data_IF_473009598939
#
_entry.id   IF_473009598939
#
_cell.length_a   1.000
_cell.length_b   1.000
_cell.length_c   1.000
_cell.angle_alpha   90.00
_cell.angle_beta   90.00
_cell.angle_gamma   90.00
#
_symmetry.space_group_name_H-M   'P 1'
#
loop_
_entity.id
_entity.type
_entity.pdbx_description
1 polymer ?
#
# COMPACT_ATOMS: atom_id res chain seq x y z
N UNK A 1 -18.07 -0.93 13.42
CA UNK A 1 -18.40 -0.45 14.84
C UNK A 1 -18.77 0.68 14.44
N UNK A 2 -19.78 1.24 14.68
CA UNK A 2 -20.63 2.50 15.12
C UNK A 2 -19.96 2.88 15.93
N UNK A 3 -19.55 4.21 15.80
CA UNK A 3 -18.21 4.89 16.59
C UNK A 3 -18.57 5.70 17.67
N UNK A 4 -18.40 5.81 18.90
CA UNK A 4 -19.66 6.39 19.92
C UNK A 4 -19.35 7.66 20.17
N UNK A 5 -18.35 8.55 18.92
CA UNK A 5 -19.00 9.82 18.51
C UNK A 5 -19.96 10.05 17.97
N UNK A 6 -20.52 9.01 17.14
CA UNK A 6 -21.90 9.45 16.32
C UNK A 6 -23.06 9.59 17.45
N UNK A 7 -23.28 8.73 18.30
CA UNK A 7 -23.97 8.75 19.41
C UNK A 7 -23.90 10.15 19.84
N UNK A 8 -22.98 10.32 20.03
CA UNK A 8 -22.67 11.50 21.08
C UNK A 8 -23.05 12.80 20.45
N UNK A 9 -23.06 13.33 18.93
CA UNK A 9 -23.56 14.15 18.52
C UNK A 9 -24.91 13.98 17.96
N UNK A 10 -25.44 12.95 18.08
CA UNK A 10 -26.90 12.88 18.23
C UNK A 10 -27.43 13.27 19.50
N UNK A 11 -26.94 12.67 20.55
CA UNK A 11 -27.36 12.71 21.96
C UNK A 11 -27.30 14.39 22.57
N UNK A 12 -26.40 15.37 21.43
CA UNK A 12 -25.94 16.47 21.95
C UNK A 12 -25.71 17.65 20.79
N UNK A 13 -26.67 17.74 20.34
CA UNK A 13 -26.73 18.58 18.98
C UNK A 13 -25.99 19.83 19.37
N UNK A 14 -25.15 20.60 18.23
CA UNK A 14 -24.70 21.48 18.70
C UNK A 14 -25.40 22.87 18.83
N UNK A 15 -25.70 23.90 19.43
CA UNK A 15 -26.98 25.09 19.80
C UNK A 15 -26.21 26.08 18.39
N UNK A 16 -26.21 25.42 17.32
CA UNK A 16 -26.43 26.76 16.01
C UNK A 16 -27.95 27.04 15.62
N UNK A 17 -27.83 28.17 16.22
CA UNK A 17 -29.05 28.73 15.44
C UNK A 17 -29.10 28.91 14.10
N UNK A 18 -29.86 28.67 12.96
CA UNK A 18 -29.99 29.01 12.10
C UNK A 18 -29.71 30.16 11.36
N UNK A 19 -28.92 31.10 11.97
CA UNK A 19 -29.14 32.59 11.88
C UNK A 19 -28.21 33.07 11.48
N UNK A 20 -26.67 32.03 11.99
CA UNK A 20 -25.35 31.96 12.26
C UNK A 20 -24.59 31.17 11.24
N UNK A 21 -25.42 30.87 10.53
CA UNK A 21 -24.47 30.30 8.93
C UNK A 21 -24.46 31.05 7.92
N UNK A 22 -23.38 32.05 8.41
CA UNK A 22 -23.33 33.55 7.36
C UNK A 22 -21.58 34.45 8.03
N UNK A 23 -21.52 34.60 8.92
CA UNK A 23 -20.54 35.53 9.49
C UNK A 23 -19.05 34.86 9.16
N UNK A 24 -18.90 35.01 7.79
CA UNK A 24 -16.93 34.44 7.80
C UNK A 24 -16.04 35.58 8.79
N UNK A 25 -15.18 35.21 9.47
CA UNK A 25 -14.10 35.56 9.95
C UNK A 25 -13.66 36.56 9.10
N UNK A 26 -13.91 37.95 9.40
CA UNK A 26 -12.94 38.89 8.45
C UNK A 26 -12.89 40.31 9.63
N UNK A 27 -12.82 39.90 10.90
CA UNK A 27 -13.09 40.94 11.76
C UNK A 27 -11.57 42.47 11.16
N UNK A 28 -11.65 43.42 10.55
CA UNK A 28 -10.84 43.99 9.76
C UNK A 28 -11.21 45.28 10.78
N UNK A 29 -9.62 45.64 11.72
CA UNK A 29 -9.45 46.13 12.43
C UNK A 29 -9.41 48.05 12.38
N UNK A 30 -10.58 48.31 12.31
CA UNK A 30 -10.76 50.01 12.20
C UNK A 30 -11.11 50.79 13.25
N UNK A 31 -10.58 51.89 13.60
CA UNK A 31 -11.10 52.54 15.21
C UNK A 31 -12.50 52.95 14.83
N UNK A 32 -12.81 53.01 16.12
CA UNK A 32 -14.00 53.60 16.81
C UNK A 32 -13.55 55.08 17.80
N UNK A 33 -13.33 56.53 17.38
CA UNK A 33 -12.98 57.39 17.90
C UNK A 33 -14.36 58.23 18.02
N UNK A 34 -14.63 58.55 19.59
CA UNK A 34 -15.66 59.39 19.51
C UNK A 34 -17.35 59.24 20.40
N UNK A 35 -17.02 59.65 21.77
CA UNK A 35 -18.37 59.85 22.40
C UNK A 35 -17.56 60.82 23.21
N UNK A 36 -18.02 62.08 23.13
CA UNK A 36 -17.95 63.56 23.74
C UNK A 36 -19.23 63.70 24.34
N UNK A 37 -19.43 64.08 25.46
CA UNK A 37 -20.78 64.60 26.04
C UNK A 37 -20.89 65.82 26.31
N UNK A 38 -21.99 66.50 25.94
CA UNK A 38 -23.08 67.13 26.15
C UNK A 38 -22.40 68.88 26.84
N UNK A 39 -23.06 70.14 26.45
CA UNK A 39 -22.96 71.75 26.47
C UNK A 39 -23.41 72.46 26.53
N UNK A 40 -24.71 72.71 26.15
CA UNK A 40 -25.61 74.23 25.60
C UNK A 40 -24.78 75.25 24.88
N UNK A 41 -26.33 75.52 24.09
CA UNK A 41 -26.93 76.57 24.24
C UNK A 41 -27.12 77.29 23.14
N UNK A 42 -28.85 77.33 22.69
CA UNK A 42 -29.19 78.66 22.36
C UNK A 42 -29.84 78.49 21.16
N UNK A 43 -31.28 78.24 21.23
CA UNK A 43 -32.48 78.97 20.10
C UNK A 43 -32.68 80.16 19.68
N UNK A 44 -33.77 80.46 18.73
CA UNK A 44 -34.70 80.06 18.42
C UNK A 44 -34.76 80.75 16.86
N UNK A 45 -35.89 80.41 15.90
CA UNK A 45 -36.51 80.68 14.89
C UNK A 45 -36.64 80.21 13.52
N UNK A 46 -37.19 79.39 13.28
CA UNK A 46 -38.79 79.22 12.92
C UNK A 46 -38.94 79.46 11.17
N UNK A 47 -39.96 79.33 10.18
CA UNK A 47 -40.36 79.67 9.09
C UNK A 47 -39.88 78.67 7.82
N UNK A 48 -40.96 77.45 7.56
CA UNK A 48 -41.59 77.25 6.19
C UNK A 48 -40.89 76.65 4.99
N UNK A 49 -41.38 75.26 4.67
CA UNK A 49 -41.99 74.99 3.37
C UNK A 49 -41.37 75.57 2.24
N UNK A 50 -41.33 74.42 0.81
CA UNK A 50 -40.96 75.16 -0.48
C UNK A 50 -40.32 74.74 -1.22
N UNK A 51 -40.21 73.59 -1.78
CA UNK A 51 -39.96 73.37 -3.51
C UNK A 51 -38.89 73.81 -4.17
N UNK A 52 -38.33 73.29 -4.96
CA UNK A 52 -37.45 73.13 -6.39
C UNK A 52 -35.95 73.15 -6.05
N UNK A 53 -36.09 72.28 -6.90
CA UNK A 53 -34.71 72.01 -7.93
C UNK A 53 -33.55 73.10 -8.28
N UNK A 54 -32.63 72.92 -7.75
CA UNK A 54 -31.31 72.90 -8.24
C UNK A 54 -30.31 71.58 -8.40
N UNK A 55 -29.59 71.18 -9.40
CA UNK A 55 -28.81 70.38 -9.88
C UNK A 55 -27.38 70.47 -9.38
N UNK A 56 -27.15 69.25 -8.46
CA UNK A 56 -25.91 69.16 -8.47
C UNK A 56 -25.21 67.71 -8.87
N UNK A 57 -24.75 67.86 -9.77
CA UNK A 57 -24.21 66.78 -10.61
C UNK A 57 -22.76 66.26 -9.83
N UNK A 58 -22.82 65.02 -9.25
CA UNK A 58 -21.73 64.77 -8.50
C UNK A 58 -21.97 62.90 -9.22
N UNK A 59 -21.58 62.30 -9.74
CA UNK A 59 -22.00 60.87 -10.43
C UNK A 59 -21.84 59.65 -9.35
N UNK A 60 -22.89 58.78 -8.98
CA UNK A 60 -22.43 57.72 -8.76
C UNK A 60 -21.65 56.67 -9.61
N UNK A 61 -21.18 55.40 -9.18
CA UNK A 61 -20.35 54.30 -9.56
C UNK A 61 -19.00 54.57 -9.50
N UNK A 62 -18.48 54.12 -8.66
CA UNK A 62 -17.62 53.86 -8.12
C UNK A 62 -17.45 52.03 -8.08
N UNK A 63 -17.98 51.28 -8.94
CA UNK A 63 -18.17 50.01 -8.81
C UNK A 63 -17.77 49.48 -10.14
N UNK A 64 -16.92 49.66 -10.18
CA UNK A 64 -16.18 48.91 -11.62
C UNK A 64 -15.02 48.50 -11.63
N UNK A 65 -14.31 47.70 -10.67
CA UNK A 65 -13.42 46.77 -10.32
C UNK A 65 -13.49 45.17 -9.87
N UNK A 66 -14.30 45.07 -10.96
CA UNK A 66 -15.10 43.68 -10.78
C UNK A 66 -15.57 43.41 -12.41
N UNK A 67 -15.24 44.42 -13.41
CA UNK A 67 -15.09 43.74 -14.66
C UNK A 67 -13.55 43.13 -15.65
N UNK A 68 -14.06 41.74 -15.29
CA UNK A 68 -12.64 41.20 -16.20
C UNK A 68 -12.47 41.77 -17.37
N UNK A 69 -10.91 42.17 -17.15
CA UNK A 69 -10.55 43.10 -18.64
C UNK A 69 -10.40 42.18 -20.19
N UNK A 70 -11.16 42.63 -20.39
CA UNK A 70 -11.51 41.41 -21.96
C UNK A 70 -10.59 42.50 -23.52
N UNK A 71 -9.48 43.25 -22.75
CA UNK A 71 -8.63 43.81 -24.29
C UNK A 71 -8.05 42.30 -24.70
N UNK A 72 -7.64 42.57 -26.34
CA UNK A 72 -7.13 41.75 -26.93
C UNK A 72 -5.80 41.52 -26.78
N UNK A 73 -5.09 42.14 -25.51
CA UNK A 73 -3.92 41.95 -24.88
C UNK A 73 -3.97 40.69 -23.78
N UNK A 74 -4.74 41.31 -22.91
CA UNK A 74 -6.01 40.15 -21.41
C UNK A 74 -6.31 38.80 -22.31
N UNK A 75 -7.25 38.96 -22.99
CA UNK A 75 -7.38 37.48 -23.86
C UNK A 75 -6.29 36.86 -24.09
N UNK A 76 -5.39 37.53 -25.04
CA UNK A 76 -4.14 36.70 -25.53
C UNK A 76 -3.38 36.18 -24.52
N UNK A 77 -3.18 37.24 -23.50
CA UNK A 77 -2.25 36.48 -22.37
C UNK A 77 -3.13 35.09 -21.65
N UNK A 78 -4.40 35.30 -21.29
CA UNK A 78 -4.74 34.26 -21.18
C UNK A 78 -5.15 33.53 -22.47
N UNK A 79 -5.29 32.96 -23.05
CA UNK A 79 -5.40 32.48 -24.33
C UNK A 79 -4.37 31.60 -24.29
N UNK A 80 -3.15 32.59 -24.32
CA UNK A 80 -1.22 32.12 -24.32
C UNK A 80 -0.94 31.04 -22.79
N UNK A 81 -1.42 31.52 -22.30
CA UNK A 81 -0.98 30.68 -20.71
C UNK A 81 -2.08 29.58 -20.03
N UNK A 82 -3.49 29.60 -21.12
CA UNK A 82 -4.08 28.75 -20.82
C UNK A 82 -3.76 27.06 -21.99
N UNK A 83 -2.79 27.94 -23.24
CA UNK A 83 -1.82 26.80 -23.99
C UNK A 83 -1.00 26.96 -23.45
N UNK A 84 -0.26 27.15 -23.06
CA UNK A 84 0.98 26.97 -22.28
C UNK A 84 0.82 26.25 -21.32
N UNK A 85 0.10 26.43 -20.38
CA UNK A 85 -0.65 25.40 -19.12
C UNK A 85 -1.36 24.22 -20.09
N UNK A 86 -1.78 24.02 -20.93
CA UNK A 86 -1.87 22.66 -22.08
C UNK A 86 -1.04 21.99 -22.44
N UNK A 87 0.03 23.16 -22.98
CA UNK A 87 1.36 22.04 -23.45
C UNK A 87 1.99 21.62 -22.70
N UNK A 88 1.91 22.10 -21.42
CA UNK A 88 2.63 21.32 -20.15
C UNK A 88 2.27 19.88 -20.11
N UNK A 89 0.83 19.60 -20.62
CA UNK A 89 -0.25 18.65 -20.32
C UNK A 89 -0.39 17.77 -21.38
N UNK A 90 -0.14 17.77 -23.04
CA UNK A 90 0.04 17.16 -23.57
C UNK A 90 1.08 17.03 -24.36
N UNK A 91 1.25 15.80 -24.87
CA UNK A 91 2.83 15.20 -25.78
C UNK A 91 4.12 15.40 -24.97
N UNK A 92 4.76 14.47 -23.84
CA UNK A 92 5.85 14.81 -23.72
C UNK A 92 6.24 14.37 -24.64
N UNK A 93 7.68 14.91 -25.39
CA UNK A 93 8.59 14.50 -26.46
C UNK A 93 9.18 13.23 -26.63
N UNK A 94 8.98 12.45 -25.58
CA UNK A 94 9.54 11.17 -25.28
C UNK A 94 8.75 9.78 -25.76
N UNK A 95 7.26 9.89 -25.92
CA UNK A 95 6.24 9.36 -26.58
C UNK A 95 6.42 9.28 -27.54
N UNK A 96 7.28 10.26 -28.56
CA UNK A 96 7.48 10.34 -29.73
C UNK A 96 8.52 9.26 -30.39
N UNK A 97 9.64 8.91 -28.91
CA UNK A 97 10.62 8.56 -29.26
C UNK A 97 10.64 6.26 -29.39
N UNK A 98 11.54 6.12 -29.79
CA UNK A 98 11.23 4.70 -30.40
C UNK A 98 10.87 3.85 -28.99
N UNK A 99 10.15 2.54 -28.84
CA UNK A 99 9.74 1.73 -27.75
C UNK A 99 11.40 1.26 -26.67
N UNK A 100 12.37 1.48 -27.32
CA UNK A 100 14.01 1.05 -26.96
C UNK A 100 14.23 2.13 -26.33
N UNK A 101 14.22 3.68 -27.03
CA UNK A 101 14.81 4.72 -26.02
C UNK A 101 14.03 5.13 -24.99
N UNK A 102 13.12 4.90 -25.03
CA UNK A 102 11.62 4.67 -23.60
C UNK A 102 12.43 4.20 -22.47
N UNK A 103 12.74 2.86 -23.19
CA UNK A 103 13.17 1.79 -22.09
C UNK A 103 14.23 2.29 -21.56
N UNK A 104 15.68 2.58 -22.38
CA UNK A 104 16.47 3.09 -21.90
C UNK A 104 16.69 3.98 -21.12
N UNK A 105 15.62 5.18 -21.43
CA UNK A 105 14.93 6.44 -20.57
C UNK A 105 15.04 6.04 -18.99
N UNK A 106 14.13 5.07 -18.94
CA UNK A 106 13.57 4.27 -17.52
C UNK A 106 14.57 3.63 -16.98
N UNK A 107 15.36 3.24 -17.87
CA UNK A 107 16.61 2.61 -17.37
C UNK A 107 17.62 3.60 -16.63
N UNK A 108 18.11 4.44 -17.19
CA UNK A 108 18.67 5.71 -16.63
C UNK A 108 18.27 6.37 -15.35
N UNK A 109 16.81 6.68 -15.29
CA UNK A 109 16.41 6.93 -14.09
C UNK A 109 16.39 6.16 -12.94
N UNK A 110 15.66 4.58 -13.33
CA UNK A 110 15.72 4.04 -11.87
C UNK A 110 17.34 3.60 -11.90
N UNK A 111 18.34 3.86 -12.27
CA UNK A 111 19.96 3.65 -12.11
C UNK A 111 20.35 4.63 -11.32
N UNK A 112 19.93 5.84 -11.74
CA UNK A 112 20.26 7.33 -10.98
C UNK A 112 19.70 7.02 -9.36
N UNK A 113 18.56 6.44 -9.03
CA UNK A 113 17.16 6.56 -7.84
C UNK A 113 18.47 5.56 -7.32
N UNK A 114 18.80 4.00 -7.77
CA UNK A 114 19.69 3.30 -7.45
C UNK A 114 20.50 3.43 -6.67
N UNK A 115 21.88 4.66 -7.49
CA UNK A 115 23.33 5.07 -7.07
C UNK A 115 22.57 6.40 -5.92
N UNK A 116 21.65 6.30 -5.90
CA UNK A 116 21.56 7.36 -4.69
C UNK A 116 21.35 7.08 -3.44
N UNK A 117 21.11 5.43 -3.55
CA UNK A 117 20.26 4.69 -2.40
C UNK A 117 18.55 4.86 -2.19
N UNK A 118 18.08 5.51 -2.81
CA UNK A 118 16.59 6.36 -2.67
C UNK A 118 15.49 5.22 -3.06
N UNK A 119 15.70 3.51 -3.70
CA UNK A 119 14.46 2.72 -3.60
C UNK A 119 14.00 2.33 -3.10
N UNK A 120 14.43 2.23 -1.41
CA UNK A 120 13.72 2.12 -0.24
C UNK A 120 12.98 2.71 0.63
N UNK A 121 13.14 4.26 -0.01
CA UNK A 121 12.76 5.34 0.60
C UNK A 121 11.04 5.40 0.31
N UNK A 122 10.63 5.58 1.04
CA UNK A 122 9.39 5.91 1.40
C UNK A 122 8.71 6.72 0.15
N UNK A 123 7.79 6.51 -0.98
CA UNK A 123 7.04 7.02 -1.73
C UNK A 123 8.03 7.10 -3.22
N UNK A 124 9.44 6.75 -3.06
CA UNK A 124 9.95 6.27 -4.01
C UNK A 124 9.27 5.42 -5.00
N UNK A 125 8.80 4.46 -4.72
CA UNK A 125 8.00 3.69 -5.07
C UNK A 125 6.83 4.10 -6.31
N UNK A 126 6.25 4.88 -5.68
CA UNK A 126 5.46 5.73 -6.87
C UNK A 126 5.51 7.07 -7.53
N UNK A 127 6.76 7.48 -7.41
CA UNK A 127 7.37 7.83 -8.45
C UNK A 127 8.37 7.27 -9.65
N UNK A 128 8.62 6.05 -9.20
CA UNK A 128 9.66 4.82 -10.09
C UNK A 128 7.78 4.59 -11.21
N UNK A 129 6.77 4.24 -10.27
CA UNK A 129 5.58 4.06 -11.16
C UNK A 129 5.17 4.90 -12.25
N UNK A 130 5.27 6.07 -11.54
CA UNK A 130 4.73 7.81 -12.56
C UNK A 130 5.40 7.67 -13.41
N UNK A 131 6.79 7.50 -13.35
CA UNK A 131 7.87 7.73 -14.74
C UNK A 131 7.85 6.56 -15.87
N UNK A 132 7.28 5.42 -15.40
CA UNK A 132 7.22 3.98 -15.95
C UNK A 132 6.01 4.25 -16.60
N UNK A 133 5.07 4.75 -16.06
CA UNK A 133 3.91 5.34 -16.76
C UNK A 133 3.50 6.29 -17.93
N UNK A 134 4.15 7.37 -17.71
CA UNK A 134 4.80 8.35 -18.51
C UNK A 134 5.47 7.78 -19.50
N UNK A 135 6.47 7.27 -19.64
CA UNK A 135 7.19 6.66 -20.84
C UNK A 135 6.64 5.39 -21.13
N UNK A 136 5.16 4.83 -21.01
CA UNK A 136 4.55 3.49 -21.37
C UNK A 136 4.95 2.38 -21.24
N UNK A 137 5.94 2.14 -19.78
CA UNK A 137 7.12 1.16 -20.08
C UNK A 137 6.23 0.00 -18.69
N UNK A 138 5.63 0.43 -17.99
CA UNK A 138 4.68 -0.33 -16.95
C UNK A 138 4.97 -1.80 -16.95
N UNK A 139 4.95 -2.26 -18.18
CA UNK A 139 4.81 -3.65 -18.24
C UNK A 139 6.17 -4.68 -18.32
N UNK A 140 6.76 -3.62 -18.69
CA UNK A 140 8.21 -4.08 -19.27
C UNK A 140 9.81 -3.87 -18.07
N UNK A 141 8.90 -2.57 -16.93
CA UNK A 141 9.45 -2.28 -15.78
C UNK A 141 10.14 -3.30 -15.12
N UNK A 142 9.45 -4.45 -14.80
CA UNK A 142 10.38 -5.25 -13.40
C UNK A 142 11.20 -5.80 -14.35
N UNK A 143 11.27 -6.17 -15.61
CA UNK A 143 12.27 -6.96 -16.37
C UNK A 143 13.62 -5.99 -16.23
N UNK A 144 13.55 -4.52 -15.90
CA UNK A 144 14.64 -3.69 -15.50
C UNK A 144 15.10 -3.25 -14.58
N UNK A 145 13.83 -4.01 -13.29
CA UNK A 145 14.30 -3.52 -12.24
C UNK A 145 15.25 -4.72 -11.89
N UNK A 146 14.46 -6.12 -12.51
CA UNK A 146 15.74 -7.31 -12.03
C UNK A 146 16.88 -7.30 -12.11
N UNK A 147 17.65 -6.54 -13.60
CA UNK A 147 18.93 -6.06 -13.85
C UNK A 147 19.85 -5.48 -12.82
N UNK A 148 18.57 -3.80 -12.81
CA UNK A 148 19.24 -3.29 -11.29
C UNK A 148 19.49 -3.36 -9.99
N UNK A 149 18.54 -4.18 -9.49
CA UNK A 149 18.58 -4.53 -8.08
C UNK A 149 19.01 -5.88 -7.94
N UNK A 150 18.84 -7.00 -8.54
CA UNK A 150 19.26 -8.36 -8.15
C UNK A 150 20.51 -8.65 -8.45
N UNK A 151 20.87 -9.48 -7.35
CA UNK A 151 22.16 -10.33 -7.64
C UNK A 151 22.08 -11.58 -7.02
N UNK A 152 23.29 -12.12 -6.80
CA UNK A 152 23.47 -13.70 -6.55
C UNK A 152 22.60 -13.97 -5.34
N UNK A 153 22.11 -12.31 -3.99
CA UNK A 153 21.07 -12.66 -2.80
C UNK A 153 20.05 -12.35 -3.42
N UNK A 154 19.90 -12.25 -4.80
CA UNK A 154 17.87 -12.22 -5.11
C UNK A 154 17.03 -12.51 -4.07
N UNK A 155 17.22 -13.67 -3.13
CA UNK A 155 16.13 -13.94 -2.86
C UNK A 155 15.80 -12.93 -1.23
N UNK A 156 16.69 -12.77 -0.84
CA UNK A 156 16.44 -11.37 0.27
C UNK A 156 16.35 -10.06 -0.42
N UNK A 157 17.02 -9.73 -1.94
CA UNK A 157 16.52 -8.63 -2.28
C UNK A 157 15.07 -8.56 -2.88
N UNK A 158 14.33 -9.80 -3.15
CA UNK A 158 12.88 -9.55 -3.37
C UNK A 158 12.67 -9.21 -2.18
N UNK A 159 12.47 -9.64 -0.64
CA UNK A 159 11.78 -9.25 0.13
C UNK A 159 12.05 -8.04 0.34
N UNK A 160 13.33 -7.36 0.33
CA UNK A 160 13.74 -5.85 0.71
C UNK A 160 13.22 -4.74 -0.18
N UNK A 161 12.56 -4.97 -1.75
CA UNK A 161 11.91 -4.80 -2.76
C UNK A 161 10.72 -5.11 -3.25
N UNK A 162 9.97 -5.98 -1.95
CA UNK A 162 8.33 -6.55 -2.36
C UNK A 162 7.99 -5.24 -2.65
N UNK A 163 7.72 -4.56 -2.00
CA UNK A 163 6.59 -3.29 -1.98
C UNK A 163 7.03 -2.55 -3.40
N UNK A 164 7.99 -2.39 -4.13
CA UNK A 164 8.14 -1.49 -5.45
C UNK A 164 7.60 -2.61 -6.68
N UNK A 165 8.01 -4.11 -6.35
CA UNK A 165 7.92 -5.05 -7.60
C UNK A 165 6.55 -5.33 -7.66
N UNK A 166 5.47 -4.90 -6.33
CA UNK A 166 4.27 -5.25 -6.60
C UNK A 166 3.54 -4.59 -6.99
N UNK A 167 3.81 -3.21 -7.23
CA UNK A 167 3.23 -1.76 -7.64
C UNK A 167 3.25 -2.02 -9.38
N UNK A 168 3.94 -3.21 -9.43
CA UNK A 168 3.80 -3.40 -11.11
C UNK A 168 3.17 -4.57 -11.30
N UNK A 169 3.43 -5.28 -9.99
CA UNK A 169 2.68 -7.19 -10.44
C UNK A 169 1.40 -6.98 -10.33
N UNK A 170 1.12 -6.63 -9.25
CA UNK A 170 0.10 -6.61 -8.87
C UNK A 170 -1.37 -6.14 -10.71
N UNK A 171 -2.15 -7.51 -10.76
CA UNK A 171 -3.19 -7.27 -11.40
C UNK A 171 -2.62 -6.89 -13.09
N UNK A 172 -1.14 -7.51 -12.81
CA UNK A 172 -0.51 -7.13 -14.09
C UNK A 172 0.13 -8.34 -15.23
N UNK A 173 -0.62 -9.18 -15.93
CA UNK A 173 -0.47 -10.59 -16.29
C UNK A 173 1.18 -10.61 -16.96
N UNK A 174 1.04 -9.26 -17.80
CA UNK A 174 2.34 -9.16 -19.16
C UNK A 174 3.95 -8.33 -17.97
N UNK A 175 3.58 -7.52 -16.69
CA UNK A 175 4.31 -7.46 -16.31
C UNK A 175 4.89 -8.57 -15.27
N UNK A 176 4.07 -9.40 -14.72
CA UNK A 176 4.65 -10.65 -13.86
C UNK A 176 5.20 -11.73 -14.95
N UNK A 177 5.19 -11.85 -16.43
CA UNK A 177 5.54 -12.55 -17.07
C UNK A 177 7.47 -11.39 -17.46
N UNK A 178 7.23 -10.58 -17.52
CA UNK A 178 8.35 -9.47 -17.25
C UNK A 178 8.92 -10.35 -16.02
N UNK A 179 9.09 -9.72 -15.14
CA UNK A 179 9.96 -10.32 -13.96
C UNK A 179 10.34 -11.83 -13.79
N UNK A 180 9.38 -12.29 -14.13
CA UNK A 180 10.02 -14.07 -14.72
C UNK A 180 11.24 -14.39 -15.06
N UNK A 181 11.04 -13.42 -16.96
CA UNK A 181 11.79 -13.31 -17.89
C UNK A 181 13.48 -12.55 -17.09
N UNK A 182 13.16 -11.60 -16.10
CA UNK A 182 14.04 -10.80 -15.50
C UNK A 182 15.31 -11.49 -14.36
N UNK A 183 14.46 -12.61 -13.85
CA UNK A 183 14.61 -13.52 -13.04
C UNK A 183 15.67 -14.57 -13.96
N UNK A 184 15.05 -15.10 -15.01
CA UNK A 184 15.61 -15.64 -16.48
C UNK A 184 17.15 -15.23 -16.29
N UNK A 185 17.07 -14.18 -16.77
CA UNK A 185 18.71 -13.09 -17.02
C UNK A 185 19.29 -13.25 -15.93
N UNK A 186 19.06 -12.86 -14.34
CA UNK A 186 19.83 -12.65 -13.05
C UNK A 186 20.18 -14.21 -13.20
N UNK A 187 19.70 -15.08 -13.64
CA UNK A 187 20.07 -16.71 -13.08
C UNK A 187 21.06 -17.07 -13.96
N UNK A 188 21.09 -16.62 -15.36
CA UNK A 188 21.89 -16.45 -16.41
C UNK A 188 23.37 -15.75 -16.17
N UNK A 189 23.25 -14.01 -15.56
CA UNK A 189 24.51 -14.04 -14.78
C UNK A 189 25.26 -14.66 -13.62
N UNK A 190 24.59 -15.26 -13.09
CA UNK A 190 24.89 -16.09 -11.91
C UNK A 190 24.63 -17.60 -11.40
N UNK A 191 25.13 -18.42 -12.87
CA UNK A 191 24.23 -19.33 -13.35
C UNK A 191 24.95 -20.20 -12.04
N UNK A 192 25.87 -20.25 -11.46
CA UNK A 192 26.92 -21.20 -10.71
C UNK A 192 26.28 -21.28 -9.38
N UNK A 193 25.83 -20.38 -8.80
CA UNK A 193 25.05 -19.86 -7.33
C UNK A 193 23.45 -19.72 -7.50
N UNK A 194 22.70 -19.63 -8.38
CA UNK A 194 21.46 -18.85 -8.28
C UNK A 194 20.59 -20.65 -9.08
N UNK A 195 21.14 -21.33 -10.40
CA UNK A 195 20.51 -22.43 -10.64
C UNK A 195 20.04 -23.37 -9.82
N UNK A 196 21.02 -23.53 -8.50
CA UNK A 196 20.65 -24.36 -7.24
C UNK A 196 19.52 -24.25 -6.89
N UNK A 197 19.25 -22.63 -6.46
CA UNK A 197 18.15 -21.77 -5.92
C UNK A 197 17.05 -21.85 -6.53
N UNK A 198 16.68 -22.35 -7.83
CA UNK A 198 15.49 -22.27 -8.54
C UNK A 198 14.39 -22.28 -8.00
N UNK A 199 13.82 -23.35 -7.20
CA UNK A 199 13.04 -23.54 -6.73
C UNK A 199 12.21 -22.32 -5.40
N UNK A 200 13.91 -22.02 -4.51
CA UNK A 200 13.57 -21.53 -3.49
C UNK A 200 13.00 -20.06 -4.19
N UNK A 201 13.52 -19.56 -5.44
CA UNK A 201 13.29 -18.05 -5.77
C UNK A 201 12.08 -18.03 -6.39
N UNK A 202 11.67 -19.08 -6.90
CA UNK A 202 9.98 -19.36 -7.14
C UNK A 202 9.15 -19.54 -5.89
N UNK A 203 9.26 -20.24 -5.61
CA UNK A 203 8.39 -20.10 -4.10
C UNK A 203 8.65 -18.78 -2.97
N UNK A 204 9.78 -18.30 -3.12
CA UNK A 204 9.81 -16.34 -3.18
C UNK A 204 8.91 -15.65 -3.49
N UNK A 205 8.78 -15.74 -4.66
CA UNK A 205 8.50 -14.90 -5.80
C UNK A 205 6.49 -15.56 -5.66
N UNK A 206 6.02 -16.30 -5.49
CA UNK A 206 4.59 -17.29 -4.73
C UNK A 206 4.26 -16.13 -3.47
N UNK A 207 5.23 -16.62 -2.31
CA UNK A 207 4.88 -15.92 -0.83
C UNK A 207 5.21 -14.65 -0.61
N UNK A 208 5.73 -14.07 -1.94
CA UNK A 208 5.43 -12.32 -1.73
C UNK A 208 4.37 -11.58 -2.61
N UNK A 209 3.57 -12.48 -3.48
CA UNK A 209 2.48 -12.00 -3.91
C UNK A 209 3.22 -11.29 -5.04
N UNK A 210 4.24 -11.52 -5.77
CA UNK A 210 4.39 -10.78 -7.01
C UNK A 210 4.22 -12.05 -8.11
N UNK A 211 4.13 -13.11 -8.31
CA UNK A 211 3.87 -13.89 -9.39
C UNK A 211 2.37 -14.50 -9.15
N UNK A 212 1.56 -14.77 -9.77
CA UNK A 212 0.54 -15.57 -9.79
C UNK A 212 0.45 -16.94 -10.28
N UNK A 213 -0.21 -17.82 -9.08
CA UNK A 213 0.78 -19.10 -9.41
C UNK A 213 -0.05 -19.90 -11.26
N UNK A 214 -1.21 -19.11 -11.95
CA UNK A 214 -1.54 -19.86 -12.63
C UNK A 214 0.05 -18.67 -14.03
N UNK A 215 0.24 -17.97 -13.93
CA UNK A 215 1.81 -17.48 -14.79
C UNK A 215 2.26 -18.59 -14.28
N UNK A 216 3.37 -18.43 -13.02
CA UNK A 216 4.16 -19.51 -12.93
C UNK A 216 4.16 -21.06 -13.50
N UNK A 217 2.83 -21.92 -13.29
CA UNK A 217 2.26 -23.08 -14.84
C UNK A 217 2.30 -22.32 -15.77
N UNK A 218 1.90 -21.14 -16.18
CA UNK A 218 2.12 -21.03 -17.69
C UNK A 218 3.92 -20.96 -17.84
N UNK A 219 4.22 -20.18 -17.40
CA UNK A 219 5.34 -20.10 -17.70
C UNK A 219 6.87 -21.42 -17.63
N UNK A 220 6.52 -22.36 -16.74
CA UNK A 220 6.99 -23.60 -16.24
C UNK A 220 6.70 -24.75 -17.19
N UNK A 221 5.41 -24.62 -18.48
CA UNK A 221 4.86 -25.42 -19.31
C UNK A 221 6.02 -26.01 -20.21
N UNK A 222 6.76 -24.89 -20.65
CA UNK A 222 7.65 -25.06 -22.38
C UNK A 222 9.06 -23.58 -21.90
N UNK A 223 10.29 -24.52 -22.39
CA UNK A 223 11.20 -23.59 -22.43
C UNK A 223 11.03 -22.44 -23.43
N UNK A 224 11.48 -21.63 -23.59
CA UNK A 224 11.84 -20.39 -24.29
C UNK A 224 13.21 -19.83 -24.30
N UNK A 225 13.13 -19.27 -25.70
CA UNK A 225 14.18 -18.40 -26.08
C UNK A 225 13.98 -16.57 -25.62
N UNK A 226 13.16 -16.22 -25.26
CA UNK A 226 12.86 -15.04 -25.37
C UNK A 226 14.01 -13.85 -24.80
N UNK A 227 14.11 -14.45 -23.33
CA UNK A 227 15.20 -13.80 -22.44
C UNK A 227 16.50 -14.41 -22.45
N UNK A 228 16.61 -15.85 -22.47
CA UNK A 228 18.01 -16.63 -21.97
C UNK A 228 18.13 -17.45 -23.31
N UNK A 229 18.77 -18.56 -23.91
CA UNK A 229 19.33 -19.67 -24.22
C UNK A 229 18.30 -20.55 -23.99
N UNK A 230 18.12 -21.23 -25.00
CA UNK A 230 16.50 -22.61 -24.84
C UNK A 230 17.49 -23.82 -24.20
N UNK A 231 18.78 -23.90 -23.80
CA UNK A 231 19.61 -25.00 -23.23
C UNK A 231 19.30 -24.16 -21.78
N UNK A 232 19.68 -22.97 -21.73
CA UNK A 232 19.16 -22.63 -19.95
C UNK A 232 18.44 -22.62 -19.52
N UNK A 233 16.80 -22.34 -20.14
CA UNK A 233 16.02 -22.15 -19.75
C UNK A 233 15.21 -23.48 -20.12
N UNK A 234 15.87 -24.77 -20.55
CA UNK A 234 15.33 -25.82 -20.11
C UNK A 234 16.24 -26.40 -18.65
N UNK A 235 17.61 -25.99 -17.97
CA UNK A 235 18.26 -26.26 -17.34
C UNK A 235 17.21 -25.88 -16.11
N UNK A 236 16.68 -24.01 -16.08
CA UNK A 236 16.04 -23.59 -14.93
C UNK A 236 14.93 -24.38 -14.75
N UNK A 237 13.63 -25.17 -16.07
CA UNK A 237 12.94 -25.54 -15.85
C UNK A 237 13.19 -26.98 -15.44
N UNK A 238 13.97 -27.69 -15.51
CA UNK A 238 14.26 -29.09 -14.85
C UNK A 238 14.76 -28.52 -13.25
N UNK A 239 15.18 -27.74 -13.01
CA UNK A 239 15.48 -26.98 -11.33
C UNK A 239 14.22 -26.73 -10.97
N UNK A 240 13.28 -25.93 -11.78
CA UNK A 240 11.86 -25.34 -11.18
C UNK A 240 10.86 -27.45 -11.27
N UNK A 241 10.97 -28.23 -11.67
CA UNK A 241 9.96 -29.17 -11.88
C UNK A 241 9.38 -29.30 -10.17
N UNK A 242 10.57 -29.29 -9.14
CA UNK A 242 10.07 -29.89 -7.85
C UNK A 242 8.64 -29.00 -7.14
N UNK A 243 9.47 -27.72 -7.83
CA UNK A 243 8.43 -26.46 -7.30
C UNK A 243 6.96 -26.76 -8.04
N UNK A 244 7.17 -26.78 -9.49
CA UNK A 244 6.06 -26.24 -10.19
C UNK A 244 5.29 -28.00 -10.29
N UNK A 245 5.53 -28.89 -9.44
CA UNK A 245 4.41 -30.33 -9.30
C UNK A 245 4.18 -29.82 -7.52
N UNK A 246 4.42 -29.19 -6.75
CA UNK A 246 4.01 -28.70 -5.67
C UNK A 246 2.90 -28.10 -5.59
N UNK A 247 3.28 -26.78 -6.73
CA UNK A 247 1.67 -26.17 -7.27
C UNK A 247 0.69 -26.53 -7.54
N UNK A 248 0.83 -27.64 -8.36
CA UNK A 248 -0.54 -28.61 -9.04
C UNK A 248 -0.99 -29.49 -8.09
N UNK A 249 -0.16 -29.81 -7.21
CA UNK A 249 -0.35 -31.23 -6.26
C UNK A 249 -1.93 -29.74 -5.58
N UNK A 250 -1.05 -28.82 -4.74
CA UNK A 250 -1.85 -28.05 -3.81
C UNK A 250 -3.33 -27.54 -4.60
N UNK A 251 -3.20 -27.44 -5.74
CA UNK A 251 -4.34 -26.78 -6.47
C UNK A 251 -5.42 -28.41 -6.17
N UNK A 252 -5.14 -29.50 -6.98
CA UNK A 252 -5.87 -30.56 -6.80
C UNK A 252 -6.34 -31.23 -5.28
N UNK A 253 -5.65 -30.97 -4.05
CA UNK A 253 -6.40 -31.69 -2.88
C UNK A 253 -7.00 -29.99 -2.28
N UNK A 254 -7.66 -28.79 -2.83
CA UNK A 254 -8.45 -27.91 -2.54
C UNK A 254 -9.69 -28.04 -2.90
N UNK A 255 -10.23 -28.65 -4.06
CA UNK A 255 -10.98 -28.96 -4.89
C UNK A 255 -12.20 -30.28 -3.97
N UNK A 256 -11.69 -30.99 -3.14
CA UNK A 256 -12.05 -31.98 -3.03
C UNK A 256 -12.61 -32.30 -1.37
N UNK A 257 -12.97 -31.06 -0.97
CA UNK A 257 -13.02 -31.12 0.70
C UNK A 257 -14.57 -30.01 1.07
N UNK A 258 -15.29 -30.08 -0.18
CA UNK A 258 -16.78 -29.58 0.23
C UNK A 258 -18.04 -30.38 0.60
N UNK A 259 -17.81 -31.83 0.96
CA UNK A 259 -19.09 -32.74 1.71
C UNK A 259 -18.45 -33.16 2.59
N UNK A 260 -19.12 -32.49 3.49
CA UNK A 260 -19.21 -33.05 4.87
C UNK A 260 -20.17 -32.15 5.96
N UNK A 261 -21.74 -32.37 5.18
CA UNK A 261 -22.63 -32.19 6.12
C UNK A 261 -23.22 -33.32 7.23
N UNK A 262 -22.42 -32.86 8.16
CA UNK A 262 -22.10 -33.48 9.73
C UNK A 262 -23.79 -33.32 10.12
N UNK A 263 -25.03 -34.32 9.61
CA UNK A 263 -26.17 -34.88 10.10
C UNK A 263 -25.74 -34.60 11.66
N UNK A 264 -26.13 -33.75 12.98
CA UNK A 264 -25.93 -33.74 14.36
C UNK A 264 -27.34 -34.30 14.76
N UNK A 265 -27.24 -35.71 14.61
CA UNK A 265 -28.51 -36.68 15.22
C UNK A 265 -28.01 -36.28 16.98
N UNK A 266 -29.27 -35.71 17.18
CA UNK A 266 -29.18 -35.48 18.21
C UNK A 266 -29.64 -36.70 19.23
N UNK A 267 -29.04 -37.35 20.10
CA UNK A 267 -28.93 -37.83 21.27
C UNK A 267 -30.08 -37.71 22.34
N UNK A 268 -31.17 -38.06 22.42
CA UNK A 268 -32.39 -37.74 23.57
C UNK A 268 -32.31 -38.52 24.98
N UNK A 269 -30.72 -38.77 25.17
CA UNK A 269 -30.65 -39.70 26.19
C UNK A 269 -30.34 -38.83 27.78
N UNK A 270 -30.03 -37.57 27.90
CA UNK A 270 -29.23 -37.24 28.59
C UNK A 270 -30.54 -36.70 29.56
N UNK A 271 -31.37 -37.34 30.38
CA UNK A 271 -32.08 -36.32 31.63
C UNK A 271 -31.35 -36.08 33.00
N UNK A 272 -31.20 -35.58 33.05
CA UNK A 272 -30.00 -34.83 34.18
C UNK A 272 -31.21 -35.83 35.79
N UNK A 273 -30.28 -36.93 36.09
CA UNK A 273 -31.14 -37.34 37.33
C UNK A 273 -30.40 -36.38 39.02
N UNK A 274 -31.48 -36.63 39.72
CA UNK A 274 -31.00 -34.82 40.88
C UNK A 274 -29.95 -35.53 41.30
N UNK A 275 -29.62 -34.25 41.69
CA UNK A 275 -28.90 -34.09 43.49
C UNK A 275 -29.01 -35.41 44.49
N UNK A 276 -28.14 -35.87 45.04
CA UNK A 276 -27.66 -36.23 46.51
C UNK A 276 -26.28 -36.22 46.59
N UNK A 277 -25.77 -35.07 46.82
CA UNK A 277 -24.04 -35.31 47.54
C UNK A 277 -24.51 -35.33 49.44
N UNK A 278 -23.75 -36.35 49.85
CA UNK A 278 -23.43 -35.96 51.42
C UNK A 278 -22.99 -37.56 52.02
N UNK A 279 -21.84 -37.42 51.86
CA UNK A 279 -20.89 -37.99 53.23
C UNK A 279 -20.75 -38.24 53.98
N UNK A 280 -19.76 -39.24 54.02
CA UNK A 280 -18.68 -39.86 55.22
C UNK A 280 -18.87 -41.35 56.13
N UNK A 281 -18.09 -41.97 56.03
CA UNK A 281 -17.11 -42.43 56.88
C UNK A 281 -16.05 -43.21 56.55
N UNK A 282 -15.36 -43.70 57.33
CA UNK A 282 -13.49 -43.86 57.05
C UNK A 282 -12.71 -44.92 57.88
N UNK A 283 -12.19 -45.55 57.44
CA UNK A 283 -11.01 -46.41 57.63
C UNK A 283 -10.93 -47.72 58.86
N UNK A 284 -9.83 -48.95 58.50
CA UNK A 284 -8.81 -48.72 58.06
C UNK A 284 -8.41 -50.22 58.13
N UNK A 285 -6.87 -50.09 57.54
CA UNK A 285 -5.74 -51.00 57.62
C UNK A 285 -5.58 -52.60 57.29
N UNK A 286 -4.94 -53.07 56.33
CA UNK A 286 -3.84 -54.18 56.63
C UNK A 286 -2.47 -54.50 55.63
N UNK A 287 -1.45 -53.92 56.49
CA UNK A 287 -0.62 -53.80 55.94
C UNK A 287 0.34 -55.34 55.56
N UNK A 288 1.14 -56.06 54.81
CA UNK A 288 1.76 -57.36 54.87
C UNK A 288 3.00 -56.69 53.57
N UNK A 289 4.22 -56.62 54.74
CA UNK A 289 5.64 -56.81 54.01
C UNK A 289 6.06 -58.34 54.21
N UNK A 290 6.78 -58.49 53.15
CA UNK A 290 8.13 -59.31 52.67
C UNK A 290 8.75 -58.91 51.63
N UNK A 291 9.72 -58.65 51.34
CA UNK A 291 11.46 -58.48 52.10
C UNK A 291 11.72 -59.74 50.83
N UNK A 292 13.27 -59.53 50.75
CA UNK A 292 14.28 -59.98 49.83
C UNK A 292 14.13 -59.67 48.25
N UNK A 293 15.75 -59.30 47.68
CA UNK A 293 17.00 -59.91 48.24
C UNK A 293 17.93 -58.07 47.98
N UNK A 294 18.66 -57.93 48.36
CA UNK A 294 19.67 -57.07 47.83
C UNK A 294 20.84 -57.88 46.79
N UNK A 295 21.45 -55.87 46.38
CA UNK A 295 22.97 -56.56 45.70
C UNK A 295 23.27 -55.40 45.10
N UNK A 296 23.92 -54.26 45.64
CA UNK A 296 25.62 -54.05 45.99
C UNK A 296 25.70 -54.04 44.36
N UNK A 297 26.52 -53.12 43.83
CA UNK A 297 27.02 -51.58 43.88
C UNK A 297 27.55 -51.27 42.71
N UNK A 298 27.42 -49.98 42.71
CA UNK A 298 28.78 -49.13 41.54
C UNK A 298 28.19 -47.70 41.45
N UNK A 299 28.36 -47.02 42.44
CA UNK A 299 29.11 -45.56 41.52
C UNK A 299 30.63 -45.26 41.56
N UNK A 300 30.56 -44.97 40.71
CA UNK A 300 31.63 -43.85 40.64
C UNK A 300 33.07 -43.98 41.15
N UNK A 301 33.86 -43.97 40.00
CA UNK A 301 34.61 -43.54 39.20
C UNK A 301 35.60 -43.98 38.04
N UNK A 302 36.39 -43.02 36.89
CA UNK A 302 37.97 -43.15 37.13
C UNK A 302 38.54 -43.58 35.76
N UNK A 303 39.09 -42.78 35.21
CA UNK A 303 39.59 -42.69 34.35
C UNK A 303 40.85 -41.41 34.30
N UNK A 304 41.58 -41.61 35.64
CA UNK A 304 43.20 -40.96 35.73
C UNK A 304 43.22 -40.19 34.28
N UNK A 305 44.00 -38.93 34.83
CA UNK A 305 45.26 -38.18 34.27
C UNK A 305 46.32 -38.07 34.81
N UNK A 306 47.90 -38.42 34.73
CA UNK A 306 48.66 -38.11 35.35
C UNK A 306 49.11 -38.52 36.43
N UNK A 307 49.96 -39.93 36.61
CA UNK A 307 51.56 -40.59 36.83
C UNK A 307 51.70 -42.19 37.19
N UNK A 308 52.89 -42.91 36.16
CA UNK A 308 53.58 -43.57 36.72
C UNK A 308 53.01 -45.07 36.18
#
# INVERSE_FOLDING_TARGET
>A
MRHKLTTFILKNPPEVSPAAQGASLTEGKKAKRGKKQDGQSGSPKQGSDGSENEQDATNNDDDDDWAVDVSEAAVKARMEDLTSGAKGMTISDDLEKTPKERIDLFYSYVKQRRDQGLLTKAGTDKDIVLEAERLEVKDKAPLILCELIFDINTIVQMKTYRTLLLRFTHGNVKAQKALLGGIECVINLHQSTLLPKVPHILKGLYELDLVDEEIILEWGSKPSRKYVSKELSTDILAKAQPFLTWLKDAEEESDDSDDSDVEIEYDDRARPTTLIEQKNQATPVAAKAKASAANEDDEEDEFDIDAI
#
